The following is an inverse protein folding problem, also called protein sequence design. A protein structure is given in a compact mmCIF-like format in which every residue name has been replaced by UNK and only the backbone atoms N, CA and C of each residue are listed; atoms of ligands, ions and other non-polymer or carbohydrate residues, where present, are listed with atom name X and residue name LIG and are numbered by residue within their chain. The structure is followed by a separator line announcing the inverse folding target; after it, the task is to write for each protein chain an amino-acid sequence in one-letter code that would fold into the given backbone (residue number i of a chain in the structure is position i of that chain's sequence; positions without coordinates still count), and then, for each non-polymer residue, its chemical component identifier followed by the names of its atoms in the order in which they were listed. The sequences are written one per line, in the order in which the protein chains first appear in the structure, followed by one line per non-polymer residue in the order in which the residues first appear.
data_IF_892611683330
#
_entry.id   IF_892611683330
#
_cell.length_a   1.000
_cell.length_b   1.000
_cell.length_c   1.000
_cell.angle_alpha   90.00
_cell.angle_beta   90.00
_cell.angle_gamma   90.00
#
_symmetry.space_group_name_H-M   'P 1'
#
loop_
_entity.id
_entity.type
_entity.pdbx_description
1 polymer ?
#
# COMPACT_ATOMS: atom_id res chain seq x y z
N UNK A 1 -0.64 -55.99 -5.20
CA UNK A 1 0.41 -55.37 -6.13
C UNK A 1 -0.66 -54.16 -6.10
N UNK A 2 0.05 -52.74 -5.15
CA UNK A 2 -0.04 -51.32 -5.09
C UNK A 2 -0.11 -50.59 -6.63
N UNK A 3 -0.52 -49.32 -6.91
CA UNK A 3 -0.17 -48.63 -7.33
C UNK A 3 0.03 -47.60 -6.23
N UNK A 4 0.50 -47.16 -6.02
CA UNK A 4 1.20 -45.55 -5.34
C UNK A 4 0.89 -44.76 -6.48
N UNK A 5 0.08 -43.64 -6.27
CA UNK A 5 -0.02 -41.96 -7.04
C UNK A 5 0.44 -41.29 -5.98
N UNK A 6 1.96 -40.78 -5.45
CA UNK A 6 2.56 -39.69 -5.12
C UNK A 6 1.63 -38.42 -6.11
N UNK A 7 0.80 -37.40 -5.67
CA UNK A 7 0.78 -36.57 -6.77
C UNK A 7 0.88 -35.02 -5.23
N UNK A 8 2.24 -34.86 -5.42
CA UNK A 8 2.40 -33.46 -4.06
C UNK A 8 1.41 -32.77 -5.12
N UNK A 9 0.79 -32.40 -3.82
CA UNK A 9 0.43 -30.58 -4.36
C UNK A 9 1.45 -29.93 -3.48
N UNK A 10 2.21 -29.31 -4.38
CA UNK A 10 3.04 -28.49 -3.90
C UNK A 10 2.05 -27.56 -3.44
N UNK A 11 2.00 -27.02 -2.36
CA UNK A 11 1.60 -25.19 -2.19
C UNK A 11 2.70 -24.70 -2.56
N UNK A 12 2.44 -23.74 -3.45
CA UNK A 12 2.86 -22.58 -4.40
C UNK A 12 3.27 -21.68 -2.85
N UNK A 13 4.50 -21.60 -2.30
CA UNK A 13 4.69 -20.47 -1.52
C UNK A 13 3.91 -19.17 -2.06
N UNK A 14 3.09 -18.78 -0.63
CA UNK A 14 2.33 -17.66 -1.71
C UNK A 14 3.02 -16.27 -1.59
N UNK A 15 3.60 -16.28 -3.54
CA UNK A 15 4.55 -14.84 -3.96
C UNK A 15 4.23 -13.40 -2.60
N UNK A 16 5.24 -13.33 -2.37
CA UNK A 16 5.05 -12.24 -1.71
C UNK A 16 4.50 -10.84 -2.27
N UNK A 17 3.28 -10.01 -2.05
CA UNK A 17 2.81 -9.33 -2.60
C UNK A 17 3.70 -7.29 -2.13
N UNK A 18 3.95 -6.61 -2.81
CA UNK A 18 4.05 -5.19 -2.05
C UNK A 18 3.18 -4.45 -2.17
N UNK A 19 2.52 -3.46 -1.43
CA UNK A 19 1.78 -2.72 -1.27
C UNK A 19 2.25 -1.05 -1.36
N UNK A 20 2.51 -0.43 -2.12
CA UNK A 20 2.77 1.29 -2.20
C UNK A 20 2.13 2.06 -1.03
N UNK A 21 2.09 2.67 -0.14
CA UNK A 21 1.26 3.64 0.18
C UNK A 21 2.30 4.98 0.57
N UNK A 22 1.54 5.96 -0.23
CA UNK A 22 1.66 7.11 0.39
C UNK A 22 1.16 8.27 0.74
N UNK A 23 1.51 9.06 1.63
CA UNK A 23 0.91 10.12 2.34
C UNK A 23 1.44 10.83 2.86
N UNK A 24 0.77 12.30 3.51
CA UNK A 24 1.20 13.33 3.98
C UNK A 24 0.86 13.57 5.24
N UNK A 25 0.42 13.02 6.22
CA UNK A 25 -0.20 13.78 7.28
C UNK A 25 0.90 12.80 8.57
N UNK A 26 1.45 11.89 8.17
CA UNK A 26 2.30 11.19 9.24
C UNK A 26 3.91 11.51 8.97
N UNK A 27 4.48 12.17 9.72
CA UNK A 27 6.27 12.35 9.56
C UNK A 27 6.70 11.39 10.90
N UNK A 28 8.22 10.98 10.56
CA UNK A 28 8.57 10.40 11.64
C UNK A 28 8.75 11.16 12.80
N UNK A 29 8.68 12.31 13.26
CA UNK A 29 8.69 13.24 13.55
C UNK A 29 7.28 13.51 14.95
N UNK A 30 5.72 13.00 14.25
CA UNK A 30 4.87 13.20 14.22
C UNK A 30 4.29 11.71 15.49
N UNK A 31 3.40 12.02 16.17
CA UNK A 31 2.13 10.83 17.19
C UNK A 31 2.02 9.83 15.60
N UNK A 32 1.13 10.46 14.67
CA UNK A 32 0.66 9.62 14.00
C UNK A 32 1.29 9.15 12.83
N UNK A 33 2.41 9.67 12.63
CA UNK A 33 3.70 8.62 12.13
C UNK A 33 3.95 7.40 12.59
N UNK A 34 4.37 7.67 14.11
CA UNK A 34 4.42 6.25 14.98
C UNK A 34 3.56 5.27 14.43
N UNK A 35 1.95 6.16 14.91
CA UNK A 35 1.26 4.95 15.23
C UNK A 35 0.79 4.66 13.85
N UNK A 36 0.89 4.96 12.78
CA UNK A 36 0.82 4.87 11.32
C UNK A 36 1.94 3.43 10.57
N UNK A 37 2.95 3.47 11.39
CA UNK A 37 4.02 2.66 11.21
C UNK A 37 4.28 1.66 11.89
N UNK A 38 3.39 1.41 13.37
CA UNK A 38 2.57 0.31 14.42
C UNK A 38 1.76 -0.06 13.50
N UNK A 39 0.70 0.16 13.29
CA UNK A 39 -0.45 -0.05 12.37
C UNK A 39 -0.08 -0.99 11.12
N UNK A 40 1.36 -0.38 10.14
CA UNK A 40 1.63 -0.96 8.97
C UNK A 40 2.22 -2.69 9.96
N UNK A 41 3.33 -2.26 10.73
CA UNK A 41 3.59 -3.56 11.28
C UNK A 41 2.75 -5.03 11.87
N UNK A 42 1.77 -4.40 12.29
CA UNK A 42 0.80 -5.51 13.01
C UNK A 42 -0.42 -5.57 11.75
N UNK A 43 -0.64 -5.03 10.75
CA UNK A 43 -0.84 -5.81 9.78
C UNK A 43 -0.09 -6.89 8.75
N UNK A 44 1.29 -5.93 8.49
CA UNK A 44 2.05 -7.03 7.80
C UNK A 44 2.43 -8.47 8.67
N UNK A 45 2.16 -8.58 9.84
CA UNK A 45 2.11 -9.65 11.31
C UNK A 45 0.52 -10.59 10.69
N UNK A 46 -0.05 -9.64 10.78
CA UNK A 46 -1.33 -10.68 10.03
C UNK A 46 -1.51 -10.87 8.67
N UNK A 47 -0.88 -10.53 8.12
CA UNK A 47 -0.79 -10.64 6.16
C UNK A 47 0.81 -11.03 6.18
N UNK A 48 1.40 -12.34 6.22
CA UNK A 48 3.01 -12.07 6.14
C UNK A 48 3.23 -12.61 4.59
N UNK A 49 2.40 -12.78 3.68
CA UNK A 49 2.63 -12.46 2.23
C UNK A 49 2.64 -10.99 1.57
N UNK A 50 2.39 -9.87 2.98
CA UNK A 50 2.12 -8.95 2.34
C UNK A 50 3.30 -7.44 2.91
N UNK A 51 3.85 -6.93 1.59
CA UNK A 51 4.72 -5.80 2.37
C UNK A 51 4.22 -4.59 2.47
N UNK A 52 4.55 -3.87 3.17
CA UNK A 52 3.65 -2.60 2.66
C UNK A 52 4.84 -1.44 2.55
N UNK A 53 5.40 -0.88 1.75
CA UNK A 53 6.36 0.25 1.15
C UNK A 53 5.90 1.52 1.90
N UNK A 54 5.64 2.49 2.87
CA UNK A 54 5.45 3.35 2.95
C UNK A 54 6.16 4.57 2.48
N UNK A 55 5.77 5.84 1.96
CA UNK A 55 6.16 6.79 1.33
C UNK A 55 5.67 8.09 1.83
N UNK A 56 6.74 8.39 2.48
CA UNK A 56 5.94 10.22 3.00
C UNK A 56 6.24 11.22 1.88
N UNK A 57 5.44 11.93 1.88
CA UNK A 57 5.38 13.22 1.10
C UNK A 57 5.38 14.02 2.06
N UNK A 58 6.06 15.76 2.00
CA UNK A 58 5.23 16.80 1.98
C UNK A 58 4.50 17.24 1.54
N UNK A 59 3.27 18.26 2.67
CA UNK A 59 2.16 18.77 1.92
C UNK A 59 2.13 19.60 1.00
N UNK A 60 2.66 20.33 0.94
CA UNK A 60 3.55 20.99 0.05
C UNK A 60 3.33 20.37 -1.27
N UNK A 61 4.31 19.35 -1.56
CA UNK A 61 4.01 18.77 -2.61
C UNK A 61 3.25 17.39 -3.15
N UNK A 62 2.40 17.05 -2.30
CA UNK A 62 2.07 15.81 -2.14
C UNK A 62 0.47 15.63 -3.07
N UNK A 63 -0.26 16.59 -3.55
CA UNK A 63 -1.47 16.99 -4.29
C UNK A 63 -0.92 16.88 -5.75
N UNK A 64 0.25 18.00 -6.21
CA UNK A 64 0.76 17.89 -7.30
C UNK A 64 1.51 16.91 -7.73
N UNK A 65 2.10 15.90 -6.91
CA UNK A 65 2.69 14.78 -7.28
C UNK A 65 1.65 13.57 -7.73
N UNK A 66 0.46 13.80 -6.70
CA UNK A 66 -0.39 12.56 -6.62
C UNK A 66 -1.22 12.80 -7.92
N UNK A 67 -1.50 14.21 -8.55
CA UNK A 67 -2.17 14.75 -9.77
C UNK A 67 -1.55 14.12 -10.77
N UNK A 68 -0.29 14.34 -10.86
CA UNK A 68 0.92 13.41 -12.07
C UNK A 68 1.00 12.44 -12.01
N UNK A 69 1.13 11.38 -10.97
CA UNK A 69 1.06 10.04 -10.85
C UNK A 69 -0.30 9.43 -11.28
N UNK A 70 -1.26 9.79 -10.89
CA UNK A 70 -2.47 9.78 -11.38
C UNK A 70 -2.83 8.96 -12.86
N UNK A 71 -2.18 10.82 -13.49
CA UNK A 71 -2.61 10.90 -15.24
C UNK A 71 -2.02 10.25 -15.51
N UNK A 72 -0.30 10.28 -14.91
CA UNK A 72 0.79 8.92 -15.63
C UNK A 72 0.53 7.95 -15.68
N UNK A 73 -0.78 7.08 -14.41
CA UNK A 73 -0.85 5.76 -14.40
C UNK A 73 0.06 5.07 -13.39
N UNK A 74 1.07 6.07 -12.50
CA UNK A 74 2.06 5.50 -11.94
C UNK A 74 1.45 5.88 -10.28
N UNK A 75 0.34 6.13 -9.75
CA UNK A 75 -0.47 6.26 -9.05
C UNK A 75 0.37 5.20 -7.91
N UNK A 76 0.76 5.34 -6.52
CA UNK A 76 0.49 4.24 -4.83
C UNK A 76 -0.70 3.34 -5.71
N UNK A 77 -0.36 2.22 -4.77
CA UNK A 77 -1.80 1.01 -4.58
C UNK A 77 -2.49 1.49 -3.54
N UNK A 78 -2.38 2.54 -2.85
CA UNK A 78 -2.68 3.07 -2.06
C UNK A 78 -1.80 4.52 -1.09
N UNK A 79 -3.23 5.34 -1.44
CA UNK A 79 -2.92 6.58 -1.23
C UNK A 79 -4.10 7.36 -0.15
N UNK A 80 -2.99 8.44 0.79
CA UNK A 80 -3.90 9.38 1.32
C UNK A 80 -4.63 10.55 0.50
N UNK A 81 -6.05 10.58 1.00
CA UNK A 81 -6.62 12.23 0.23
C UNK A 81 -7.14 12.57 1.54
N UNK A 82 -7.31 14.17 1.32
CA UNK A 82 -8.02 14.86 2.02
C UNK A 82 -9.71 14.92 1.68
N UNK A 83 -10.71 15.04 2.01
CA UNK A 83 -11.93 15.50 1.84
C UNK A 83 -12.04 16.27 0.85
N UNK A 84 -11.82 17.42 0.90
CA UNK A 84 -11.82 18.32 -0.17
C UNK A 84 -11.54 18.29 -1.66
N UNK A 85 -10.24 17.07 -1.62
CA UNK A 85 -9.85 16.64 -2.92
C UNK A 85 -10.99 15.53 -3.66
N UNK A 86 -11.19 14.70 -2.46
CA UNK A 86 -11.81 13.40 -3.12
C UNK A 86 -12.46 13.31 -3.87
N UNK A 87 -13.57 14.25 -4.18
CA UNK A 87 -13.99 15.00 -5.14
C UNK A 87 -14.02 14.75 -6.88
N UNK A 88 -12.75 15.60 -6.51
CA UNK A 88 -12.33 15.77 -8.17
C UNK A 88 -11.24 14.25 -8.11
N UNK A 89 -10.24 13.82 -7.39
CA UNK A 89 -9.80 12.68 -7.77
C UNK A 89 -10.86 10.96 -7.88
N UNK A 90 -11.63 10.80 -7.31
CA UNK A 90 -12.97 9.88 -7.62
C UNK A 90 -13.62 10.32 -9.30
N UNK A 91 -13.49 11.32 -9.82
CA UNK A 91 -14.52 12.14 -10.80
C UNK A 91 -13.17 12.07 -12.19
N UNK A 92 -12.15 11.49 -11.91
CA UNK A 92 -10.89 11.62 -13.07
C UNK A 92 -10.43 9.88 -12.74
N UNK A 93 -11.39 9.18 -12.30
CA UNK A 93 -11.37 7.95 -12.34
C UNK A 93 -9.44 7.36 -11.57
N UNK A 94 -9.46 7.53 -10.10
CA UNK A 94 -8.69 7.56 -9.29
C UNK A 94 -8.70 6.31 -8.44
#
# INVERSE_FOLDING_TARGET
MLPAFSAGTKESTPDTVTLKLEQFSGSEATLSGAALKNMIAEFEKQNPTIKVQLQTIGYDDYFTQLQSKVVGGNAADVFELNYENFVAYASEGA
#
